data_IF_408581652723
#
_entry.id   IF_408581652723
#
_cell.length_a   1.000
_cell.length_b   1.000
_cell.length_c   1.000
_cell.angle_alpha   90.00
_cell.angle_beta   90.00
_cell.angle_gamma   90.00
#
_symmetry.space_group_name_H-M   'P 1'
#
loop_
_entity.id
_entity.type
_entity.pdbx_description
1 polymer ?
#
# COMPACT_ATOMS: atom_id res chain seq x y z
N UNK A 1 36.39 37.30 -54.01
CA UNK A 1 35.25 37.36 -54.52
C UNK A 1 34.04 36.83 -54.14
N UNK A 2 33.19 37.10 -53.94
CA UNK A 2 31.69 37.03 -53.98
C UNK A 2 30.83 36.35 -53.22
N UNK A 3 30.99 36.75 -51.76
CA UNK A 3 29.90 36.32 -50.54
C UNK A 3 28.81 35.82 -51.61
N UNK A 4 27.90 34.88 -50.97
CA UNK A 4 27.08 34.49 -50.50
C UNK A 4 26.14 34.50 -49.42
N UNK A 5 25.69 36.16 -49.08
CA UNK A 5 24.27 36.06 -48.19
C UNK A 5 23.17 35.08 -49.03
N UNK A 6 22.37 34.12 -47.84
CA UNK A 6 21.19 33.31 -47.87
C UNK A 6 20.52 34.12 -47.54
N UNK A 7 19.78 35.38 -47.61
CA UNK A 7 18.68 35.92 -47.20
C UNK A 7 17.47 35.00 -46.73
N UNK A 8 17.74 34.61 -45.10
CA UNK A 8 16.37 33.38 -44.50
C UNK A 8 14.78 34.45 -44.91
N UNK A 9 14.06 34.21 -45.84
CA UNK A 9 13.30 34.51 -45.95
C UNK A 9 12.04 35.38 -44.97
N UNK A 10 11.75 36.43 -44.32
CA UNK A 10 11.27 36.63 -43.33
C UNK A 10 9.63 36.09 -43.19
N UNK A 11 9.34 34.94 -44.06
CA UNK A 11 7.95 34.79 -43.84
C UNK A 11 8.37 33.48 -43.36
N UNK A 12 9.79 32.99 -43.42
CA UNK A 12 10.01 31.55 -42.92
C UNK A 12 10.46 31.37 -41.36
N UNK A 13 11.09 32.97 -41.05
CA UNK A 13 11.24 33.42 -39.78
C UNK A 13 10.08 33.58 -38.73
N UNK A 14 8.78 34.13 -39.39
CA UNK A 14 7.71 34.09 -38.73
C UNK A 14 7.16 32.50 -38.68
N UNK A 15 7.58 31.97 -39.20
CA UNK A 15 6.43 30.43 -39.41
C UNK A 15 7.37 29.19 -38.81
N UNK A 16 8.39 29.58 -38.22
CA UNK A 16 9.49 29.27 -37.12
C UNK A 16 9.59 29.83 -35.99
N UNK A 17 8.89 31.10 -35.79
CA UNK A 17 8.62 31.48 -34.28
C UNK A 17 6.97 31.19 -34.10
N UNK A 18 6.33 31.25 -34.95
CA UNK A 18 5.16 30.36 -34.97
C UNK A 18 4.79 28.85 -34.37
N UNK A 19 5.75 27.92 -35.24
CA UNK A 19 5.49 26.82 -34.55
C UNK A 19 6.48 27.10 -33.12
N UNK A 20 7.77 27.18 -32.74
CA UNK A 20 7.95 27.01 -31.43
C UNK A 20 7.54 27.93 -30.65
N UNK A 21 6.67 28.70 -30.95
CA UNK A 21 5.48 29.47 -29.63
C UNK A 21 4.48 28.20 -29.69
N UNK A 22 4.03 27.32 -30.43
CA UNK A 22 2.49 26.43 -30.26
C UNK A 22 3.31 25.16 -29.97
N UNK A 23 4.71 24.83 -29.92
CA UNK A 23 5.70 23.79 -29.28
C UNK A 23 5.71 24.30 -27.64
N UNK A 24 5.85 25.67 -27.24
CA UNK A 24 6.30 25.81 -26.21
C UNK A 24 4.74 25.42 -25.42
N UNK A 25 3.50 26.45 -25.80
CA UNK A 25 2.53 26.60 -25.39
C UNK A 25 1.93 25.17 -24.81
N UNK A 26 2.25 24.24 -26.08
CA UNK A 26 2.36 22.67 -25.72
C UNK A 26 2.51 21.72 -25.12
N UNK A 27 3.81 22.25 -24.53
CA UNK A 27 4.72 21.92 -23.59
C UNK A 27 3.88 22.24 -22.30
N UNK A 28 3.78 23.43 -22.09
CA UNK A 28 3.54 23.88 -20.62
C UNK A 28 2.03 23.46 -20.29
N UNK A 29 0.91 23.18 -21.52
CA UNK A 29 -0.32 22.25 -21.34
C UNK A 29 -0.38 20.71 -21.08
N UNK A 30 1.05 20.23 -21.55
CA UNK A 30 1.01 18.74 -21.44
C UNK A 30 1.18 18.60 -19.82
N UNK A 31 2.41 19.54 -19.42
CA UNK A 31 3.34 19.65 -17.82
C UNK A 31 2.33 19.70 -16.93
N UNK A 32 1.45 20.44 -17.02
CA UNK A 32 0.30 20.91 -15.76
C UNK A 32 -0.83 19.97 -15.99
N UNK A 33 -1.23 19.26 -17.19
CA UNK A 33 -2.04 17.64 -17.26
C UNK A 33 -1.31 16.94 -16.51
N UNK A 34 -0.19 16.26 -16.49
CA UNK A 34 0.41 15.26 -15.91
C UNK A 34 0.61 15.53 -14.41
N UNK A 35 0.97 16.69 -14.09
CA UNK A 35 0.88 17.51 -12.93
C UNK A 35 -0.06 16.94 -11.91
N UNK A 36 -1.47 17.33 -12.64
CA UNK A 36 -2.57 17.25 -11.99
C UNK A 36 -3.58 15.48 -12.18
N UNK A 37 -2.37 15.06 -13.15
CA UNK A 37 -2.86 13.27 -13.02
C UNK A 37 -2.06 12.88 -12.13
N UNK A 38 -1.08 13.12 -11.77
CA UNK A 38 0.01 13.01 -10.49
C UNK A 38 -0.80 13.43 -8.77
N UNK A 39 -0.91 14.61 -9.18
CA UNK A 39 -1.84 14.43 -7.62
C UNK A 39 -2.94 14.01 -7.65
N UNK A 40 -3.60 13.76 -8.40
CA UNK A 40 -5.41 13.40 -8.18
C UNK A 40 -4.82 11.85 -7.86
N UNK A 41 -3.56 10.65 -8.84
CA UNK A 41 -3.61 9.49 -8.28
C UNK A 41 -2.81 9.43 -6.81
N UNK A 42 -2.05 10.71 -5.87
CA UNK A 42 -1.80 10.67 -5.44
C UNK A 42 -2.95 10.67 -3.72
N UNK A 43 -3.60 11.44 -4.14
CA UNK A 43 -4.98 11.75 -3.47
C UNK A 43 -5.58 10.65 -3.37
N UNK A 44 -6.29 9.81 -4.59
CA UNK A 44 -6.77 8.57 -4.55
C UNK A 44 -6.14 7.48 -3.81
N UNK A 45 -5.12 7.60 -3.90
CA UNK A 45 -4.34 6.36 -3.47
C UNK A 45 -4.16 6.67 -2.18
N UNK A 46 -3.39 7.92 -1.51
CA UNK A 46 -2.82 7.96 -0.33
C UNK A 46 -4.13 8.06 0.83
N UNK A 47 -5.51 8.56 0.43
CA UNK A 47 -6.62 8.92 1.17
C UNK A 47 -7.12 7.42 1.29
N UNK A 48 -6.83 6.39 0.46
CA UNK A 48 -7.19 5.14 0.67
C UNK A 48 -6.45 4.28 1.42
N UNK A 49 -5.04 4.18 1.48
CA UNK A 49 -4.35 3.53 2.06
C UNK A 49 -4.23 4.00 3.54
N UNK A 50 -4.47 5.58 3.70
CA UNK A 50 -4.56 5.74 4.93
C UNK A 50 -5.81 5.62 5.65
N UNK A 51 -7.14 5.14 5.33
CA UNK A 51 -8.19 4.28 5.73
C UNK A 51 -7.43 3.10 5.85
N UNK A 52 -7.10 2.38 5.42
CA UNK A 52 -6.38 0.77 5.49
C UNK A 52 -5.77 0.75 6.69
N UNK A 53 -4.87 1.65 6.95
CA UNK A 53 -3.53 1.19 7.47
C UNK A 53 -3.90 1.75 8.65
N UNK A 54 -4.96 2.47 9.34
CA UNK A 54 -5.45 3.17 10.65
C UNK A 54 -6.44 1.91 11.06
N UNK A 55 -6.31 0.75 10.46
CA UNK A 55 -7.68 -0.02 11.05
C UNK A 55 -7.35 -0.37 12.87
N UNK A 56 -6.25 -0.82 13.12
CA UNK A 56 -6.06 -0.60 14.63
C UNK A 56 -6.49 0.54 15.44
N UNK A 57 -6.31 2.11 14.94
CA UNK A 57 -7.59 2.98 15.85
C UNK A 57 -8.85 3.06 15.71
N UNK A 58 -9.52 2.31 14.65
CA UNK A 58 -10.85 2.29 14.22
C UNK A 58 -11.41 1.09 15.40
N UNK A 59 -10.50 0.18 15.74
CA UNK A 59 -10.52 -1.20 16.28
C UNK A 59 -11.26 -0.51 17.61
N UNK A 60 -9.78 -0.13 17.83
CA UNK A 60 -10.19 0.56 19.97
C UNK A 60 -11.28 0.82 20.28
N UNK A 61 -11.79 1.77 19.06
CA UNK A 61 -12.88 2.69 19.11
C UNK A 61 -14.32 1.72 18.79
N UNK A 62 -14.11 0.86 18.11
CA UNK A 62 -15.17 0.09 17.54
C UNK A 62 -15.63 -0.69 18.90
N UNK A 63 -14.80 -1.88 19.45
CA UNK A 63 -15.31 -2.22 20.20
C UNK A 63 -15.98 -2.50 21.29
N UNK A 64 -16.01 -0.78 21.83
CA UNK A 64 -16.63 -0.21 23.40
C UNK A 64 -17.82 0.06 22.62
N UNK A 65 -18.16 0.65 21.22
CA UNK A 65 -19.11 1.05 20.57
C UNK A 65 -20.14 0.45 19.63
N UNK A 66 -19.56 -0.68 19.38
CA UNK A 66 -20.62 -2.29 18.36
C UNK A 66 -20.87 -3.13 19.94
N UNK A 67 -19.91 -3.61 20.65
CA UNK A 67 -20.15 -4.58 21.51
C UNK A 67 -19.30 -6.08 21.17
N UNK A 68 -18.46 -6.06 19.96
CA UNK A 68 -18.09 -7.05 19.09
C UNK A 68 -16.80 -6.55 20.08
N UNK A 69 -16.26 -7.94 20.19
CA UNK A 69 -14.98 -8.02 20.98
C UNK A 69 -14.17 -7.81 20.47
N UNK A 70 -12.79 -7.50 20.75
CA UNK A 70 -11.63 -7.00 20.47
C UNK A 70 -11.09 -8.49 19.65
N UNK A 71 -11.07 -9.58 20.20
CA UNK A 71 -10.73 -10.95 19.25
C UNK A 71 -11.15 -11.30 18.41
N UNK A 72 -12.48 -10.91 18.12
CA UNK A 72 -13.44 -11.12 16.73
C UNK A 72 -12.84 -9.86 15.82
N UNK A 73 -13.02 -8.64 16.15
CA UNK A 73 -12.70 -7.31 15.34
C UNK A 73 -11.25 -7.82 14.74
N UNK A 74 -10.28 -8.17 15.66
CA UNK A 74 -9.10 -8.50 15.01
C UNK A 74 -9.00 -9.44 14.14
N UNK A 75 -9.89 -10.65 14.18
CA UNK A 75 -9.97 -11.90 13.08
C UNK A 75 -10.64 -11.41 11.99
N UNK A 76 -11.69 -10.27 12.03
CA UNK A 76 -12.11 -9.76 10.63
C UNK A 76 -11.09 -8.87 10.04
N UNK A 77 -10.47 -8.17 10.52
CA UNK A 77 -9.23 -7.58 10.12
C UNK A 77 -8.51 -8.58 9.29
N UNK A 78 -7.96 -9.26 10.04
CA UNK A 78 -7.27 -10.82 9.25
C UNK A 78 -8.20 -11.53 7.85
N UNK A 79 -9.28 -11.51 7.96
CA UNK A 79 -9.81 -11.95 6.95
C UNK A 79 -10.01 -11.11 5.97
N UNK A 80 -9.86 -9.28 6.18
CA UNK A 80 -9.93 -8.49 5.58
C UNK A 80 -8.22 -8.74 4.72
N UNK A 81 -7.41 -8.89 5.26
CA UNK A 81 -6.38 -8.75 4.44
C UNK A 81 -6.07 -9.34 3.48
N UNK A 82 -6.60 -10.83 4.09
CA UNK A 82 -6.50 -11.60 2.63
C UNK A 82 -7.48 -11.33 2.16
N UNK A 83 -8.73 -10.66 1.91
CA UNK A 83 -9.78 -10.40 0.81
C UNK A 83 -8.83 -9.83 0.23
N UNK A 84 -7.83 -8.12 0.18
CA UNK A 84 -7.41 -7.62 -0.13
C UNK A 84 -6.62 -7.56 -0.59
N UNK A 85 -5.57 -8.61 -0.68
CA UNK A 85 -4.57 -9.65 -1.40
C UNK A 85 -5.69 -10.42 -2.84
N UNK A 86 -6.52 -10.92 -2.69
CA UNK A 86 -6.95 -12.32 -3.40
C UNK A 86 -8.16 -11.45 -4.31
N UNK A 87 -8.62 -9.73 -4.23
CA UNK A 87 -9.57 -9.66 -4.95
C UNK A 87 -9.08 -8.63 -5.64
N UNK A 88 -7.73 -8.13 -5.78
CA UNK A 88 -6.93 -7.50 -6.44
C UNK A 88 -6.62 -7.99 -8.21
N UNK A 89 -6.13 -9.22 -8.10
CA UNK A 89 -6.42 -9.79 -9.50
C UNK A 89 -7.54 -9.83 -9.91
N UNK A 90 -8.85 -9.81 -9.78
CA UNK A 90 -10.23 -10.68 -10.05
C UNK A 90 -10.35 -8.36 -10.68
N UNK A 91 -10.19 -7.49 -10.00
CA UNK A 91 -10.37 -6.36 -10.21
C UNK A 91 -9.64 -6.07 -11.34
N UNK A 92 -8.25 -6.18 -11.22
CA UNK A 92 -7.59 -6.12 -12.38
C UNK A 92 -8.18 -6.68 -13.96
N UNK A 93 -8.60 -7.99 -13.55
CA UNK A 93 -9.50 -8.58 -14.63
C UNK A 93 -10.22 -7.78 -15.19
N UNK A 94 -11.44 -7.28 -14.39
CA UNK A 94 -12.64 -6.45 -14.49
C UNK A 94 -11.88 -4.93 -15.27
N UNK A 95 -10.70 -4.33 -14.98
CA UNK A 95 -10.51 -3.10 -15.19
C UNK A 95 -10.30 -3.31 -17.34
N UNK A 96 -9.30 -4.67 -16.89
CA UNK A 96 -9.13 -4.89 -18.64
C UNK A 96 -10.45 -5.17 -19.35
N UNK A 97 -11.69 -6.02 -18.74
CA UNK A 97 -12.48 -5.96 -19.76
C UNK A 97 -13.75 -4.77 -19.57
N UNK A 98 -13.55 -3.54 -19.16
CA UNK A 98 -15.23 -2.43 -18.26
C UNK A 98 -13.45 -1.65 -18.68
N UNK A 99 -13.01 -0.69 -17.38
CA UNK A 99 -12.07 0.08 -17.35
C UNK A 99 -11.67 0.30 -15.85
N UNK A 100 -10.27 1.19 -15.52
CA UNK A 100 -9.84 1.53 -14.57
C UNK A 100 -11.34 2.26 -14.05
N UNK A 101 -11.37 3.18 -14.51
CA UNK A 101 -12.52 4.12 -13.90
C UNK A 101 -13.26 3.42 -13.26
N UNK A 102 -14.04 2.47 -13.99
CA UNK A 102 -15.34 1.59 -13.34
C UNK A 102 -14.93 0.59 -12.49
N UNK A 103 -13.76 0.28 -12.19
CA UNK A 103 -13.48 -0.69 -11.02
C UNK A 103 -13.19 0.54 -9.89
N UNK A 104 -12.84 1.29 -9.84
CA UNK A 104 -12.42 2.73 -9.21
C UNK A 104 -13.89 3.10 -8.64
N UNK A 105 -14.52 2.63 -9.24
CA UNK A 105 -15.67 3.81 -8.73
C UNK A 105 -17.04 2.92 -7.84
N UNK A 106 -16.70 1.34 -8.56
CA UNK A 106 -16.98 0.13 -7.60
C UNK A 106 -16.41 0.16 -6.14
N UNK A 107 -15.05 0.42 -6.20
CA UNK A 107 -14.52 0.59 -5.15
C UNK A 107 -14.36 1.20 -3.43
N UNK A 108 -14.79 2.60 -4.31
CA UNK A 108 -15.12 3.44 -3.67
C UNK A 108 -16.68 3.51 -3.37
N UNK A 109 -17.70 3.31 -4.13
CA UNK A 109 -18.91 2.80 -3.14
C UNK A 109 -18.70 1.11 -2.12
N UNK A 110 -18.33 0.49 -2.47
CA UNK A 110 -17.91 -0.83 -1.60
C UNK A 110 -17.25 0.01 -0.34
N UNK A 111 -16.21 1.02 -0.09
CA UNK A 111 -15.44 1.87 0.68
C UNK A 111 -16.84 2.65 1.86
N UNK A 112 -17.91 3.17 1.00
CA UNK A 112 -17.97 4.15 1.82
C UNK A 112 -19.58 3.50 2.66
N UNK A 113 -19.45 2.21 1.46
CA UNK A 113 -20.84 1.15 2.14
C UNK A 113 -19.96 0.63 3.77
N UNK A 114 -18.79 0.63 3.60
CA UNK A 114 -18.26 -0.26 5.02
C UNK A 114 -18.39 0.54 5.78
N UNK A 115 -17.51 1.59 5.45
CA UNK A 115 -17.39 2.85 6.40
C UNK A 115 -18.80 3.66 7.22
N UNK A 116 -19.65 4.02 5.99
CA UNK A 116 -21.06 3.79 7.15
C UNK A 116 -21.66 2.81 7.58
N UNK A 117 -21.88 1.95 6.85
CA UNK A 117 -22.23 0.26 7.77
C UNK A 117 -21.52 -0.32 8.94
N UNK A 118 -20.40 -0.10 9.47
CA UNK A 118 -19.55 -1.01 10.31
C UNK A 118 -19.74 -0.35 11.35
N UNK A 119 -20.21 1.04 11.89
CA UNK A 119 -20.59 1.67 13.03
C UNK A 119 -21.87 0.95 13.78
N UNK A 120 -22.64 0.75 12.61
CA UNK A 120 -23.88 0.15 12.60
C UNK A 120 -24.14 -0.92 13.13
N UNK A 121 -23.04 -2.02 12.76
CA UNK A 121 -22.73 -3.48 13.48
C UNK A 121 -22.80 -3.65 14.72
N UNK A 122 -23.80 -4.63 15.34
CA UNK A 122 -24.35 -5.11 16.76
C UNK A 122 -23.27 -6.48 16.91
N UNK A 123 -22.94 -7.50 15.74
CA UNK A 123 -23.04 -8.85 15.59
C UNK A 123 -21.50 -8.99 14.84
N UNK A 124 -20.90 -10.34 15.36
CA UNK A 124 -20.20 -10.53 14.60
C UNK A 124 -20.35 -11.08 13.64
N UNK A 125 -21.78 -11.69 12.27
CA UNK A 125 -21.49 -11.49 11.00
C UNK A 125 -21.82 -10.00 9.92
N UNK A 126 -22.19 -9.49 10.95
CA UNK A 126 -22.46 -7.77 9.68
C UNK A 126 -21.60 -7.41 10.52
N UNK A 127 -20.56 -7.07 11.25
CA UNK A 127 -19.17 -6.70 10.88
C UNK A 127 -18.00 -7.50 10.26
N UNK A 128 -18.32 -9.04 10.15
CA UNK A 128 -17.40 -9.30 9.27
C UNK A 128 -18.13 -9.48 8.08
N UNK A 129 -19.52 -8.72 7.56
CA UNK A 129 -19.45 -8.56 6.33
C UNK A 129 -19.10 -6.82 5.66
N UNK A 130 -19.13 -5.91 6.76
CA UNK A 130 -19.17 -4.57 6.25
C UNK A 130 -17.85 -4.00 6.80
N UNK A 131 -17.20 -4.71 7.52
CA UNK A 131 -15.52 -4.51 7.75
C UNK A 131 -15.03 -5.34 7.39
N UNK A 132 -14.78 -6.54 7.39
CA UNK A 132 -14.35 -7.66 6.78
C UNK A 132 -14.11 -8.09 5.47
N UNK A 133 -15.14 -7.70 4.75
CA UNK A 133 -15.63 -8.34 3.26
C UNK A 133 -15.75 -6.88 2.10
N UNK A 134 -16.55 -6.23 2.69
CA UNK A 134 -16.87 -5.12 1.90
C UNK A 134 -15.98 -3.96 1.82
N UNK A 135 -15.71 -3.66 3.03
CA UNK A 135 -14.46 -2.81 3.38
C UNK A 135 -13.20 -2.85 2.32
N UNK A 136 -12.66 -3.94 3.03
CA UNK A 136 -10.97 -4.26 2.50
C UNK A 136 -11.56 -4.72 1.00
N UNK A 137 -12.25 -5.49 0.60
CA UNK A 137 -12.38 -5.54 -1.28
C UNK A 137 -12.35 -4.22 -1.69
N UNK A 138 -13.16 -2.71 -1.15
CA UNK A 138 -13.25 -1.56 -1.85
C UNK A 138 -11.97 -1.26 -2.02
N UNK A 139 -10.68 -1.31 -0.66
CA UNK A 139 -9.35 -0.59 -0.82
C UNK A 139 -8.40 -1.95 -1.93
N UNK A 140 -9.06 -2.71 -2.18
CA UNK A 140 -8.02 -3.71 -3.39
C UNK A 140 -8.50 -3.52 -4.34
N UNK A 141 -9.97 -3.06 -4.87
CA UNK A 141 -10.09 -1.67 -6.12
C UNK A 141 -9.53 -0.81 -6.46
N UNK A 142 -9.03 -0.23 -5.38
CA UNK A 142 -8.13 1.31 -5.41
C UNK A 142 -6.49 0.81 -5.08
N UNK A 143 -6.36 -0.32 -5.30
CA UNK A 143 -4.83 -0.43 -5.18
C UNK A 143 -3.82 -0.02 -5.79
N UNK A 144 -2.60 0.39 -5.85
CA UNK A 144 -1.84 0.73 -6.34
C UNK A 144 -1.72 1.13 -7.82
N UNK A 145 -2.23 -1.23 -8.38
CA UNK A 145 -1.97 -1.00 -9.18
C UNK A 145 -2.70 -0.51 -10.33
N UNK A 146 -4.14 -0.52 -9.80
CA UNK A 146 -5.23 -0.20 -10.39
C UNK A 146 -5.20 1.84 -10.33
N UNK A 147 -5.23 2.21 -9.99
CA UNK A 147 -4.55 3.70 -10.03
C UNK A 147 -3.49 3.73 -10.83
N UNK A 148 -2.57 3.18 -10.76
CA UNK A 148 -1.17 3.27 -11.79
C UNK A 148 -1.60 2.99 -13.10
N UNK A 149 -2.18 1.90 -12.92
CA UNK A 149 -3.18 1.27 -14.82
C UNK A 149 -3.57 2.55 -15.24
N UNK A 150 -4.57 3.52 -14.55
CA UNK A 150 -5.25 4.40 -15.14
C UNK A 150 -4.52 5.50 -15.21
N UNK A 151 -3.32 5.57 -14.44
CA UNK A 151 -2.70 7.28 -15.62
C UNK A 151 -1.98 6.82 -16.18
N UNK A 152 -1.63 5.74 -15.73
CA UNK A 152 0.36 5.25 -16.71
C UNK A 152 0.11 5.68 -18.47
N UNK A 153 -1.62 5.54 -18.98
CA UNK A 153 -1.72 5.58 -20.47
C UNK A 153 -1.69 6.99 -20.94
N UNK A 154 -1.77 8.08 -19.83
CA UNK A 154 -2.10 9.20 -20.09
C UNK A 154 -0.78 10.13 -19.89
N UNK A 155 0.23 9.60 -19.12
CA UNK A 155 1.12 10.11 -18.74
C UNK A 155 2.53 9.45 -19.46
N UNK A 156 2.66 8.74 -19.92
CA UNK A 156 3.31 7.73 -20.98
C UNK A 156 4.94 7.05 -20.09
N UNK A 157 4.82 6.07 -20.56
CA UNK A 157 6.01 4.84 -19.95
C UNK A 157 7.31 5.27 -19.62
N UNK A 158 7.68 6.39 -20.23
CA UNK A 158 8.91 7.24 -19.77
C UNK A 158 8.99 7.42 -18.25
N UNK A 159 8.02 8.51 -18.22
CA UNK A 159 7.80 8.99 -16.90
C UNK A 159 7.03 7.80 -15.73
N UNK A 160 6.41 6.82 -16.23
CA UNK A 160 5.50 5.80 -15.19
C UNK A 160 6.54 5.60 -14.44
N UNK A 161 7.61 5.16 -14.49
CA UNK A 161 8.64 4.51 -13.07
C UNK A 161 8.72 5.73 -12.00
N UNK A 162 9.22 7.09 -12.74
CA UNK A 162 9.38 8.20 -11.68
C UNK A 162 7.86 8.47 -11.17
N UNK A 163 6.89 8.48 -11.62
CA UNK A 163 5.97 8.61 -10.85
C UNK A 163 4.92 7.57 -10.13
N UNK A 164 5.64 6.18 -10.34
CA UNK A 164 4.87 5.15 -9.76
C UNK A 164 5.63 5.53 -7.86
N UNK A 165 6.98 6.07 -8.09
CA UNK A 165 7.64 6.01 -6.87
C UNK A 165 7.38 6.90 -6.39
N UNK A 166 6.08 8.51 -7.00
CA UNK A 166 5.66 9.58 -6.18
C UNK A 166 4.35 8.98 -5.65
N UNK A 167 3.29 8.23 -6.09
CA UNK A 167 1.84 7.50 -5.68
C UNK A 167 2.20 6.88 -4.48
N UNK A 168 3.48 5.55 -4.57
CA UNK A 168 3.55 4.86 -3.89
C UNK A 168 3.98 5.76 -2.48
N UNK A 169 4.71 6.74 -2.16
CA UNK A 169 5.21 7.50 -1.29
C UNK A 169 4.26 8.49 -0.63
N UNK A 170 2.66 8.75 -1.32
CA UNK A 170 1.53 9.03 -1.21
C UNK A 170 0.96 8.63 0.15
N UNK A 171 1.15 6.85 -0.06
CA UNK A 171 0.23 5.99 0.88
C UNK A 171 1.03 6.66 2.48
N UNK A 172 2.52 6.45 2.82
CA UNK A 172 2.83 6.96 4.18
C UNK A 172 2.84 8.81 4.29
N UNK A 173 1.69 9.47 3.79
CA UNK A 173 1.78 10.40 3.50
C UNK A 173 0.09 10.78 4.68
N UNK A 174 -0.71 9.74 3.52
CA UNK A 174 -1.88 9.03 4.31
C UNK A 174 -1.99 9.00 5.56
N UNK A 175 -0.82 7.88 5.65
CA UNK A 175 -1.10 7.40 6.57
C UNK A 175 -0.65 8.58 8.33
N UNK A 176 0.34 9.03 7.56
CA UNK A 176 0.55 10.09 8.62
C UNK A 176 -0.36 10.85 8.67
N UNK A 177 -1.24 11.50 8.40
CA UNK A 177 -1.60 12.63 8.26
C UNK A 177 -3.49 12.23 8.92
N UNK A 178 -3.62 10.93 7.75
CA UNK A 178 -5.29 10.16 8.79
C UNK A 178 -5.13 9.62 10.35
N UNK A 179 -3.65 9.07 10.78
CA UNK A 179 -3.98 8.68 12.14
C UNK A 179 -4.30 9.50 12.84
N UNK A 180 -3.59 10.84 13.31
CA UNK A 180 -4.01 12.05 14.60
C UNK A 180 -5.67 12.41 13.97
N UNK A 181 -5.78 12.29 12.27
CA UNK A 181 -7.07 13.27 12.04
C UNK A 181 -8.17 12.52 12.42
N UNK A 182 -7.87 10.88 12.56
CA UNK A 182 -8.97 9.80 12.78
C UNK A 182 -8.96 10.09 14.12
N UNK A 183 -7.87 9.89 15.09
CA UNK A 183 -8.25 10.07 16.55
C UNK A 183 -8.94 10.95 17.12
N UNK A 184 -8.24 12.14 16.30
CA UNK A 184 -8.99 13.72 16.81
C UNK A 184 -10.45 13.50 16.18
N UNK A 185 -11.31 13.13 15.61
CA UNK A 185 -13.01 13.28 15.19
C UNK A 185 -13.49 11.91 16.03
N UNK A 186 -12.22 10.65 16.51
CA UNK A 186 -13.24 9.96 17.55
C UNK A 186 -13.13 10.28 18.91
N UNK A 187 -12.16 11.41 18.92
CA UNK A 187 -12.53 11.76 20.48
C UNK A 187 -13.40 13.24 20.30
N UNK A 188 -13.65 13.70 19.57
CA UNK A 188 -14.54 14.70 19.10
C UNK A 188 -15.82 14.42 18.91
N UNK A 189 -16.55 13.73 18.09
CA UNK A 189 -17.40 13.50 17.92
C UNK A 189 -17.69 11.67 17.91
N UNK A 190 -16.58 10.89 18.36
CA UNK A 190 -16.75 9.35 18.25
C UNK A 190 -17.00 8.59 16.96
N UNK A 191 -16.34 7.30 17.09
CA UNK A 191 -16.31 6.43 15.53
C UNK A 191 -17.07 6.23 14.52
N UNK A 192 -18.55 6.72 14.79
CA UNK A 192 -19.48 6.84 13.84
C UNK A 192 -19.52 8.06 12.96
N UNK A 193 -18.93 8.97 13.76
CA UNK A 193 -19.21 10.28 12.83
C UNK A 193 -17.50 10.46 11.84
N UNK A 194 -16.77 9.80 12.69
CA UNK A 194 -15.03 9.90 12.34
C UNK A 194 -15.01 8.75 10.96
N UNK A 195 -15.71 7.37 11.01
CA UNK A 195 -15.58 6.80 9.76
C UNK A 195 -16.56 7.21 8.48
N UNK A 196 -17.95 7.88 8.49
CA UNK A 196 -18.78 8.77 7.96
C UNK A 196 -18.02 10.11 7.41
N UNK A 197 -16.96 10.75 8.16
CA UNK A 197 -16.20 11.73 7.45
C UNK A 197 -15.00 11.58 6.72
N UNK A 198 -14.23 9.96 6.72
CA UNK A 198 -13.63 9.48 6.06
C UNK A 198 -14.29 9.11 4.80
N UNK A 199 -15.78 8.51 4.94
CA UNK A 199 -16.60 8.39 3.95
C UNK A 199 -16.59 9.54 2.98
N UNK A 200 -16.90 10.64 3.43
CA UNK A 200 -17.49 11.84 3.02
C UNK A 200 -15.91 12.27 2.31
N UNK A 201 -14.55 12.11 2.57
CA UNK A 201 -13.07 12.61 2.06
C UNK A 201 -13.19 11.30 1.10
N UNK A 202 -13.39 10.49 1.01
CA UNK A 202 -13.33 9.23 -0.13
C UNK A 202 -14.24 9.81 -1.21
N UNK A 203 -15.54 9.61 -1.04
CA UNK A 203 -16.59 10.44 -1.73
C UNK A 203 -16.05 11.86 -2.73
N UNK A 204 -14.85 12.51 -2.42
CA UNK A 204 -14.70 13.58 -2.57
C UNK A 204 -13.33 13.56 -3.82
N UNK A 205 -12.94 12.06 -4.06
CA UNK A 205 -12.41 12.04 -4.87
C UNK A 205 -12.86 11.29 -6.07
N UNK A 206 -14.23 11.27 -6.08
CA UNK A 206 -15.43 11.01 -7.48
C UNK A 206 -15.28 11.68 -8.51
N UNK A 207 -15.28 12.94 -8.14
CA UNK A 207 -14.78 14.24 -9.84
C UNK A 207 -13.94 13.69 -10.60
N UNK A 208 -13.04 13.25 -9.64
CA UNK A 208 -11.45 13.26 -10.01
C UNK A 208 -11.83 11.77 -10.87
N UNK A 209 -12.43 11.07 -10.44
CA UNK A 209 -12.54 9.26 -11.40
C UNK A 209 -12.86 9.13 -12.48
N UNK A 210 -14.00 10.56 -12.33
CA UNK A 210 -14.82 10.42 -13.40
C UNK A 210 -14.06 11.49 -14.54
N UNK A 211 -13.60 12.25 -13.94
CA UNK A 211 -12.72 12.77 -15.01
C UNK A 211 -11.33 12.22 -15.54
N UNK A 212 -10.55 11.21 -14.85
CA UNK A 212 -9.76 10.11 -15.08
C UNK A 212 -10.08 9.37 -16.42
N UNK A 213 -11.64 8.97 -16.20
CA UNK A 213 -12.18 7.84 -16.75
C UNK A 213 -12.90 8.39 -17.90
N UNK A 214 -13.32 9.64 -18.32
CA UNK A 214 -12.94 10.71 -19.06
C UNK A 214 -12.36 10.85 -20.17
N UNK A 215 -10.62 11.11 -19.66
CA UNK A 215 -9.72 10.87 -20.30
C UNK A 215 -9.21 10.17 -21.01
N UNK A 216 -9.58 8.87 -20.00
CA UNK A 216 -8.99 7.39 -20.38
C UNK A 216 -9.68 6.55 -21.77
N UNK A 217 -10.89 7.55 -22.11
CA UNK A 217 -11.61 6.54 -23.01
C UNK A 217 -11.55 7.55 -24.46
N UNK A 218 -10.54 8.75 -24.18
CA UNK A 218 -10.43 9.45 -25.64
C UNK A 218 -8.82 8.52 -26.22
N UNK A 219 -8.12 7.93 -25.48
CA UNK A 219 -6.87 6.89 -25.84
C UNK A 219 -7.37 5.80 -26.49
N UNK A 220 -6.60 5.29 -27.38
CA UNK A 220 -7.03 4.21 -27.96
C UNK A 220 -6.05 3.04 -27.64
N UNK A 221 -7.35 2.13 -27.06
CA UNK A 221 -6.78 0.53 -26.97
C UNK A 221 -5.53 0.06 -26.77
N UNK A 222 -5.11 -0.34 -24.99
CA UNK A 222 -3.44 -1.05 -26.05
C UNK A 222 -3.90 -2.53 -26.74
N UNK A 223 -3.30 -1.85 -27.89
CA UNK A 223 -3.12 -3.13 -28.65
C UNK A 223 -2.26 -4.41 -28.27
N UNK A 224 -2.38 -5.79 -28.22
CA UNK A 224 -1.47 -6.59 -27.89
C UNK A 224 -1.00 -7.18 -26.76
N UNK A 225 -1.17 -6.64 -25.43
CA UNK A 225 -0.47 -7.04 -24.01
C UNK A 225 -1.10 -8.56 -23.61
N UNK A 226 -2.38 -8.74 -23.97
CA UNK A 226 -3.57 -9.32 -23.04
C UNK A 226 -3.37 -11.05 -23.52
N UNK A 227 -2.73 -11.25 -25.07
CA UNK A 227 -2.98 -12.50 -25.51
C UNK A 227 -2.21 -13.45 -25.54
N UNK A 228 -0.82 -13.27 -24.63
CA UNK A 228 0.61 -14.28 -24.70
C UNK A 228 0.42 -14.59 -23.49
N UNK A 229 -0.44 -13.71 -22.50
CA UNK A 229 -0.27 -14.62 -20.54
C UNK A 229 -0.77 -15.83 -20.89
N UNK A 230 -2.29 -15.93 -21.74
CA UNK A 230 -2.93 -16.57 -21.52
C UNK A 230 -2.86 -18.40 -21.88
N UNK A 231 -1.61 -18.81 -21.94
CA UNK A 231 -1.48 -20.07 -22.54
C UNK A 231 -0.63 -20.82 -21.53
N UNK A 232 -0.24 -20.23 -20.02
CA UNK A 232 0.61 -21.09 -19.08
C UNK A 232 -0.46 -21.11 -18.06
N UNK A 233 -0.97 -22.66 -17.43
CA UNK A 233 -1.69 -22.82 -16.79
C UNK A 233 -1.11 -22.24 -15.29
N UNK A 234 -2.05 -21.76 -14.40
CA UNK A 234 -1.57 -21.18 -13.30
C UNK A 234 -1.25 -22.18 -12.09
N UNK A 235 -1.21 -23.12 -11.95
CA UNK A 235 -0.67 -24.57 -11.44
C UNK A 235 0.55 -24.70 -11.84
N UNK A 236 1.15 -24.28 -12.99
CA UNK A 236 2.30 -24.65 -13.78
C UNK A 236 3.51 -23.87 -13.24
N UNK A 237 2.94 -22.72 -12.83
CA UNK A 237 3.68 -21.69 -12.73
C UNK A 237 3.53 -21.38 -11.50
N UNK A 238 2.56 -21.67 -10.44
CA UNK A 238 2.67 -22.01 -8.76
C UNK A 238 4.00 -22.85 -8.78
N UNK A 239 3.85 -24.54 -9.78
CA UNK A 239 4.34 -25.19 -9.33
C UNK A 239 6.18 -24.93 -9.71
N UNK A 240 6.78 -23.98 -10.59
CA UNK A 240 7.75 -23.65 -10.88
C UNK A 240 8.21 -22.76 -9.81
N UNK A 241 7.32 -21.81 -9.60
CA UNK A 241 7.70 -20.90 -8.70
C UNK A 241 8.16 -21.08 -7.15
N UNK A 242 7.82 -22.84 -6.95
CA UNK A 242 8.00 -23.40 -5.79
C UNK A 242 8.64 -24.36 -6.10
N UNK A 243 9.58 -25.23 -7.25
CA UNK A 243 10.21 -25.30 -7.43
C UNK A 243 11.74 -25.15 -7.23
N UNK A 244 11.63 -23.26 -7.78
CA UNK A 244 12.54 -22.66 -7.58
C UNK A 244 12.93 -22.21 -5.71
N UNK A 245 14.27 -22.43 -5.41
CA UNK A 245 14.82 -22.54 -4.36
C UNK A 245 14.97 -20.53 -3.76
N UNK A 246 15.41 -19.68 -4.81
CA UNK A 246 15.28 -18.10 -4.36
C UNK A 246 13.98 -17.97 -3.83
N UNK A 247 12.76 -18.53 -5.02
CA UNK A 247 11.53 -17.85 -4.71
C UNK A 247 10.94 -18.39 -3.29
N UNK A 248 11.44 -19.93 -2.80
CA UNK A 248 10.66 -19.84 -1.82
C UNK A 248 11.55 -19.09 -0.33
N UNK A 249 12.36 -18.78 -0.76
CA UNK A 249 13.32 -18.12 0.35
C UNK A 249 12.56 -16.83 0.33
N UNK A 250 12.48 -15.95 -1.03
CA UNK A 250 11.33 -14.74 -0.99
C UNK A 250 10.31 -15.19 -0.38
N UNK A 251 9.23 -15.73 -1.14
CA UNK A 251 8.04 -16.29 -0.35
C UNK A 251 8.17 -16.31 0.59
N UNK A 252 8.61 -17.13 1.86
CA UNK A 252 9.19 -16.58 3.00
C UNK A 252 8.91 -15.93 3.49
N UNK A 253 10.39 -15.11 3.21
CA UNK A 253 10.53 -13.45 3.59
C UNK A 253 9.43 -12.61 3.51
N UNK A 254 8.33 -12.62 2.69
CA UNK A 254 7.50 -11.51 2.41
C UNK A 254 5.92 -11.99 3.13
N UNK A 255 6.24 -13.15 3.07
CA UNK A 255 4.93 -13.66 4.03
C UNK A 255 5.39 -13.35 5.95
N UNK A 256 6.69 -13.33 5.75
CA UNK A 256 6.83 -13.05 7.60
C UNK A 256 6.42 -11.42 7.05
N UNK A 257 7.08 -10.60 6.29
CA UNK A 257 6.62 -8.95 6.07
C UNK A 257 5.00 -8.80 6.52
N UNK A 258 4.16 -9.63 6.07
CA UNK A 258 2.68 -9.52 5.90
C UNK A 258 2.44 -9.89 7.46
N UNK A 259 3.55 -10.79 8.12
CA UNK A 259 2.99 -10.95 9.87
C UNK A 259 3.23 -9.78 10.43
N UNK A 260 4.81 -9.25 10.38
CA UNK A 260 4.87 -7.70 11.04
C UNK A 260 4.13 -7.00 10.78
N UNK A 261 3.84 -6.52 9.13
CA UNK A 261 3.13 -5.24 9.28
C UNK A 261 1.15 -5.30 9.64
N UNK A 262 1.11 -6.30 9.68
CA UNK A 262 -0.34 -6.34 10.49
C UNK A 262 -0.31 -6.19 11.54
N UNK A 263 0.49 -5.92 12.79
CA UNK A 263 1.09 -6.01 14.29
C UNK A 263 1.02 -4.24 14.23
N UNK A 264 1.31 -3.81 13.55
CA UNK A 264 1.06 -2.81 13.06
C UNK A 264 0.06 -2.12 12.78
N UNK A 265 -0.66 -2.49 11.63
CA UNK A 265 -1.99 -1.95 11.04
C UNK A 265 -2.78 -2.06 12.56
N UNK A 266 -2.94 -3.47 13.10
CA UNK A 266 -3.76 -3.75 14.14
C UNK A 266 -4.00 -3.61 15.68
N UNK A 267 -2.84 -3.87 16.14
CA UNK A 267 -2.17 -4.02 17.48
C UNK A 267 -1.28 -2.77 17.97
N UNK A 268 -0.35 -1.92 17.21
CA UNK A 268 0.46 -1.51 17.83
C UNK A 268 -0.46 -0.39 18.07
N UNK A 269 -0.87 0.22 18.13
CA UNK A 269 -2.16 1.33 18.21
C UNK A 269 -2.81 0.83 20.19
N UNK A 270 -3.31 0.12 19.67
CA UNK A 270 -3.79 -0.52 21.25
C UNK A 270 -3.10 -1.00 22.35
N UNK A 271 -1.12 -1.48 22.06
CA UNK A 271 -0.26 -1.60 22.70
C UNK A 271 0.11 -0.53 23.59
N UNK A 272 0.10 0.70 22.45
CA UNK A 272 0.70 2.13 23.07
C UNK A 272 -0.11 2.76 24.07
N UNK A 273 -1.37 2.17 23.96
CA UNK A 273 -2.85 2.85 25.04
C UNK A 273 -2.30 2.04 25.92
N UNK A 274 -2.61 0.38 25.94
CA UNK A 274 -2.02 -0.63 27.46
C UNK A 274 -0.96 -0.21 28.01
N UNK A 275 -0.02 0.55 27.65
CA UNK A 275 1.30 1.46 28.45
C UNK A 275 1.09 2.30 28.96
N UNK A 276 -0.52 3.10 28.77
CA UNK A 276 -0.81 4.03 29.57
C UNK A 276 -0.35 5.29 28.49
N UNK A 277 -0.23 5.54 27.60
CA UNK A 277 0.03 6.23 26.22
C UNK A 277 -1.42 6.49 26.17
N UNK A 278 -1.68 8.11 25.77
CA UNK A 278 -2.72 8.74 25.87
C UNK A 278 -3.02 8.43 24.53
N UNK A 279 -4.25 8.46 24.26
CA UNK A 279 -5.07 7.98 22.21
C UNK A 279 -4.58 8.95 21.16
N UNK A 280 -4.42 10.15 21.78
CA UNK A 280 -3.46 11.05 20.87
C UNK A 280 -2.07 11.31 20.86
N UNK A 281 -1.45 11.07 21.66
CA UNK A 281 -0.12 10.84 21.70
C UNK A 281 0.17 9.81 20.77
N UNK A 282 -0.58 8.58 21.15
CA UNK A 282 -0.38 7.31 20.33
C UNK A 282 -0.81 7.11 18.68
N UNK A 283 -1.49 7.92 18.44
CA UNK A 283 -2.02 8.54 17.38
C UNK A 283 -0.77 9.23 16.50
N UNK A 284 -0.23 10.23 17.62
CA UNK A 284 1.05 10.87 16.77
C UNK A 284 2.18 9.97 16.73
N UNK A 285 2.39 9.20 17.47
CA UNK A 285 3.74 7.74 17.26
C UNK A 285 3.60 7.64 15.98
N UNK A 286 1.91 6.78 15.60
CA UNK A 286 1.56 6.44 14.57
C UNK A 286 1.63 7.51 13.13
N UNK A 287 1.70 8.71 13.11
CA UNK A 287 1.83 9.06 12.05
C UNK A 287 3.35 9.53 11.70
N UNK A 288 4.23 9.28 12.78
CA UNK A 288 5.58 9.11 12.50
C UNK A 288 6.15 7.82 11.65
N UNK A 289 5.06 6.68 12.17
CA UNK A 289 5.07 5.63 11.13
C UNK A 289 5.34 5.71 10.09
N UNK A 290 3.71 6.54 9.37
CA UNK A 290 3.88 7.30 8.09
C UNK A 290 4.78 7.98 7.18
N UNK A 291 5.84 8.69 8.07
CA UNK A 291 6.61 9.58 7.15
C UNK A 291 7.83 9.02 7.35
N UNK A 292 8.38 7.96 8.47
CA UNK A 292 9.07 6.80 8.31
C UNK A 292 9.47 6.30 7.45
N UNK A 293 8.01 5.67 7.11
CA UNK A 293 7.40 4.50 5.86
C UNK A 293 8.36 5.20 4.24
N UNK A 294 7.88 6.21 4.25
CA UNK A 294 8.26 7.01 3.24
C UNK A 294 9.51 7.23 3.03
N UNK A 295 10.17 7.59 4.55
CA UNK A 295 11.47 7.52 4.03
C UNK A 295 12.51 6.58 3.83
N UNK A 296 11.96 5.28 4.68
CA UNK A 296 12.94 4.17 4.44
C UNK A 296 12.70 3.48 2.76
N UNK A 297 11.33 3.19 2.09
CA UNK A 297 11.31 3.17 1.25
C UNK A 297 12.19 3.70 -0.04
N UNK A 298 12.85 5.21 0.14
CA UNK A 298 13.35 6.14 -0.39
C UNK A 298 14.60 5.54 -0.49
N UNK A 299 14.91 5.72 0.63
CA UNK A 299 16.47 5.35 1.66
C UNK A 299 17.09 3.71 0.50
N UNK A 300 15.94 2.67 1.08
CA UNK A 300 16.48 1.36 0.69
C UNK A 300 16.30 1.49 -1.01
N UNK A 301 16.13 2.29 -1.78
CA UNK A 301 16.33 2.67 -3.29
C UNK A 301 17.44 3.25 -3.42
N UNK A 302 17.87 3.94 -2.57
CA UNK A 302 19.79 4.04 -2.76
C UNK A 302 20.71 3.04 -2.29
N UNK A 303 20.28 2.42 -1.00
CA UNK A 303 20.96 1.37 -0.78
C UNK A 303 20.70 0.27 -1.88
N UNK A 304 20.21 -0.04 -2.48
CA UNK A 304 19.98 -1.17 -3.56
C UNK A 304 20.95 -0.36 -4.47
N UNK A 305 21.54 0.55 -4.78
CA UNK A 305 22.48 1.36 -6.07
C UNK A 305 24.18 0.74 -5.42
N UNK A 306 24.42 0.70 -4.10
CA UNK A 306 25.59 0.28 -3.24
C UNK A 306 25.60 -1.28 -2.99
N UNK A 307 24.55 -1.87 -2.62
CA UNK A 307 24.84 -2.92 -1.80
C UNK A 307 24.08 -3.89 -2.61
N UNK A 308 23.56 -5.74 -2.56
CA UNK A 308 23.13 -6.19 -3.33
C UNK A 308 21.41 -6.33 -2.53
N UNK A 309 20.31 -6.27 -2.99
CA UNK A 309 18.86 -6.13 -2.89
C UNK A 309 19.13 -7.15 -1.87
N UNK A 310 19.65 -8.58 -1.68
CA UNK A 310 19.56 -9.62 -0.43
C UNK A 310 19.96 -9.45 0.63
N UNK A 311 21.19 -8.79 0.60
CA UNK A 311 21.80 -8.06 1.78
C UNK A 311 20.82 -7.23 2.68
N UNK A 312 20.39 -6.29 1.93
CA UNK A 312 19.59 -4.94 2.54
C UNK A 312 18.15 -5.63 2.60
N UNK A 313 17.91 -6.74 2.20
CA UNK A 313 16.59 -7.42 2.33
C UNK A 313 16.80 -7.82 3.71
N UNK A 314 17.80 -9.05 3.67
CA UNK A 314 18.30 -9.59 5.09
C UNK A 314 18.80 -8.73 6.31
N UNK A 315 18.97 -7.82 5.92
CA UNK A 315 19.53 -6.26 7.13
C UNK A 315 17.77 -6.01 7.84
N UNK A 316 17.10 -5.29 6.70
CA UNK A 316 15.63 -4.82 6.66
C UNK A 316 14.82 -6.08 7.75
N UNK A 317 15.27 -7.07 7.75
CA UNK A 317 14.42 -7.98 8.80
C UNK A 317 15.37 -8.23 10.46
N UNK A 318 16.67 -8.64 9.77
CA UNK A 318 17.78 -8.14 10.79
C UNK A 318 17.16 -7.70 12.02
N UNK A 319 17.21 -5.98 11.33
CA UNK A 319 16.18 -4.66 12.18
C UNK A 319 15.39 -4.93 12.85
N UNK A 320 14.40 -5.86 12.38
CA UNK A 320 12.74 -6.03 13.20
C UNK A 320 13.33 -7.04 13.62
N UNK A 321 14.34 -8.00 14.32
CA UNK A 321 13.95 -8.54 15.52
C UNK A 321 14.97 -7.77 16.43
N UNK A 322 15.45 -7.38 16.06
CA UNK A 322 15.76 -5.82 16.88
C UNK A 322 14.76 -5.45 17.69
N UNK A 323 14.02 -4.73 17.01
CA UNK A 323 12.96 -3.90 17.38
C UNK A 323 11.56 -5.32 18.17
N UNK A 324 11.51 -5.92 17.84
CA UNK A 324 10.69 -7.00 18.71
C UNK A 324 11.43 -7.51 19.25
N UNK A 325 12.86 -7.75 19.67
CA UNK A 325 12.95 -7.97 21.00
C UNK A 325 12.71 -6.90 22.18
N UNK A 326 12.99 -5.71 21.60
CA UNK A 326 13.16 -4.30 22.16
C UNK A 326 11.40 -4.28 22.62
N UNK A 327 10.45 -4.28 21.87
CA UNK A 327 9.31 -4.45 22.59
C UNK A 327 8.97 -5.20 23.39
N UNK A 328 9.59 -6.84 23.36
CA UNK A 328 9.24 -8.02 24.28
C UNK A 328 9.96 -7.80 25.61
N UNK A 329 10.94 -7.08 25.50
CA UNK A 329 11.94 -7.15 26.83
C UNK A 329 12.21 -5.69 27.54
N UNK A 330 12.21 -4.63 27.19
CA UNK A 330 12.14 -3.44 27.01
C UNK A 330 10.39 -3.35 27.83
N UNK A 331 10.16 -2.49 29.15
CA UNK A 331 9.23 -1.84 29.82
C UNK A 331 8.90 -0.73 28.84
N UNK A 332 7.27 -0.89 28.68
CA UNK A 332 6.32 -0.17 27.77
C UNK A 332 6.22 1.39 27.91
N UNK A 333 7.00 2.36 27.24
CA UNK A 333 7.15 3.96 27.73
C UNK A 333 7.42 4.79 26.10
N UNK A 334 6.87 5.94 26.43
CA UNK A 334 6.73 6.67 25.02
C UNK A 334 7.89 7.16 24.32
N UNK A 335 8.62 6.49 24.69
CA UNK A 335 10.43 6.91 24.02
C UNK A 335 10.51 5.42 23.47
N UNK A 336 10.35 4.70 23.66
CA UNK A 336 10.34 3.29 23.29
C UNK A 336 9.46 2.92 22.01
N UNK A 337 8.37 3.77 22.29
CA UNK A 337 7.03 3.80 20.97
C UNK A 337 7.47 4.41 20.12
N UNK A 338 7.89 5.58 20.72
CA UNK A 338 8.66 6.66 19.22
C UNK A 338 9.78 5.59 18.84
N UNK A 339 10.82 5.08 19.01
CA UNK A 339 11.85 4.78 18.42
C UNK A 339 11.48 3.60 17.85
N UNK A 340 10.94 2.71 18.20
CA UNK A 340 10.23 1.62 17.70
C UNK A 340 9.87 1.75 16.43
N UNK A 341 8.47 2.43 16.99
CA UNK A 341 7.42 3.11 15.58
C UNK A 341 8.22 3.94 14.47
N UNK A 342 9.23 4.75 14.71
CA UNK A 342 10.43 5.34 13.67
C UNK A 342 10.89 3.97 13.03
N UNK A 343 11.58 2.87 13.72
CA UNK A 343 12.40 1.88 13.00
C UNK A 343 11.40 0.74 12.04
N UNK A 344 10.72 0.93 12.89
CA UNK A 344 9.21 -0.07 12.03
C UNK A 344 8.37 0.83 10.53
N UNK A 345 8.71 2.12 10.62
CA UNK A 345 8.20 2.76 9.51
C UNK A 345 9.27 2.62 8.66
N UNK A 346 10.82 2.79 8.58
CA UNK A 346 11.75 2.73 8.15
C UNK A 346 11.92 1.66 7.48
N UNK A 347 11.39 0.82 7.85
CA UNK A 347 11.80 -0.63 7.31
C UNK A 347 10.66 -1.41 7.23
N UNK A 348 8.88 -1.14 7.27
CA UNK A 348 7.88 -0.83 6.44
C UNK A 348 7.71 -1.52 5.57
N UNK A 349 7.46 -0.71 3.98
CA UNK A 349 7.44 -0.79 2.89
C UNK A 349 8.90 -1.19 1.85
N UNK A 350 9.60 -0.94 2.85
CA UNK A 350 11.28 -1.46 2.26
C UNK A 350 11.17 -2.66 1.40
N UNK A 351 10.72 -3.67 2.06
CA UNK A 351 10.75 -4.86 1.54
C UNK A 351 10.14 -5.18 0.41
N UNK A 352 8.88 -3.94 -0.27
CA UNK A 352 8.26 -4.66 -1.29
C UNK A 352 9.65 -4.13 -2.42
N UNK A 353 9.84 -2.79 -2.91
CA UNK A 353 10.90 -2.95 -3.90
C UNK A 353 12.09 -3.75 -3.95
N UNK A 354 12.70 -4.54 -2.87
CA UNK A 354 13.71 -5.40 -2.64
C UNK A 354 12.94 -7.12 -3.11
N UNK A 355 11.75 -7.48 -2.76
CA UNK A 355 10.78 -8.40 -3.03
C UNK A 355 10.77 -8.32 -4.63
N UNK A 356 10.73 -7.32 -4.85
CA UNK A 356 10.42 -7.38 -6.38
C UNK A 356 11.44 -7.20 -7.76
N UNK A 357 12.29 -6.81 -7.33
CA UNK A 357 13.57 -6.94 -7.57
C UNK A 357 14.32 -7.98 -7.49
N UNK A 358 14.45 -9.06 -6.46
CA UNK A 358 14.57 -10.06 -6.35
C UNK A 358 13.85 -10.92 -7.58
N UNK A 359 12.53 -10.92 -7.94
CA UNK A 359 11.69 -11.83 -8.37
C UNK A 359 11.82 -11.13 -10.24
N UNK A 360 12.01 -9.71 -10.22
CA UNK A 360 12.30 -9.57 -11.81
C UNK A 360 13.51 -9.94 -11.97
N UNK A 361 14.93 -9.86 -11.32
CA UNK A 361 16.11 -10.69 -11.51
C UNK A 361 16.11 -12.11 -11.72
N UNK A 362 14.95 -12.76 -11.18
CA UNK A 362 15.04 -14.29 -11.08
C UNK A 362 14.17 -14.79 -12.24
N UNK A 363 13.14 -14.37 -12.66
CA UNK A 363 12.20 -14.49 -13.30
C UNK A 363 12.02 -13.76 -14.93
N UNK A 364 12.36 -12.33 -14.83
CA UNK A 364 12.34 -11.48 -15.85
C UNK A 364 11.01 -10.85 -15.60
N UNK A 365 11.15 -9.36 -16.39
CA UNK A 365 10.27 -8.18 -15.77
C UNK A 365 8.99 -8.60 -16.11
N UNK A 366 8.92 -9.78 -17.36
CA UNK A 366 7.78 -10.25 -18.11
C UNK A 366 6.52 -10.70 -16.95
N UNK A 367 7.43 -11.93 -15.90
CA UNK A 367 6.86 -12.92 -15.34
C UNK A 367 6.74 -12.30 -13.81
N UNK A 368 7.09 -10.97 -13.99
CA UNK A 368 7.48 -10.19 -12.58
C UNK A 368 5.92 -10.23 -11.42
N UNK A 369 4.95 -9.73 -12.33
CA UNK A 369 3.49 -9.41 -11.53
C UNK A 369 2.77 -10.71 -10.95
N UNK A 370 2.84 -11.74 -11.81
CA UNK A 370 2.79 -13.00 -11.39
C UNK A 370 3.20 -13.60 -10.18
N UNK A 371 4.68 -13.62 -10.10
CA UNK A 371 5.07 -14.43 -9.25
C UNK A 371 4.47 -13.44 -7.85
N UNK A 372 4.92 -11.98 -8.07
CA UNK A 372 4.90 -11.05 -7.14
C UNK A 372 3.37 -11.41 -6.48
N UNK A 373 2.32 -11.59 -7.48
CA UNK A 373 0.88 -11.98 -7.11
C UNK A 373 0.70 -13.03 -5.96
N UNK A 374 1.71 -14.50 -6.28
CA UNK A 374 1.91 -15.49 -5.53
C UNK A 374 2.34 -14.91 -3.90
N UNK A 375 3.49 -14.53 -4.49
CA UNK A 375 3.53 -13.80 -2.79
C UNK A 375 2.94 -12.98 -1.91
N UNK A 376 2.30 -12.19 -3.16
CA UNK A 376 1.62 -11.21 -2.09
C UNK A 376 0.41 -12.01 -1.33
N UNK A 377 0.09 -12.97 -1.77
CA UNK A 377 -1.33 -13.96 -1.13
C UNK A 377 -0.64 -14.90 0.09
N UNK A 378 0.95 -15.17 0.03
CA UNK A 378 1.58 -15.36 1.22
C UNK A 378 2.11 -14.37 2.25
N UNK A 379 2.08 -13.09 1.86
CA UNK A 379 1.99 -11.76 2.43
C UNK A 379 0.73 -11.69 3.46
N UNK A 380 -0.71 -11.81 3.23
CA UNK A 380 -1.62 -11.68 2.97
C UNK A 380 -2.01 -12.74 3.86
N UNK A 381 -2.07 -13.85 4.00
CA UNK A 381 -2.05 -15.32 5.01
C UNK A 381 -1.24 -14.92 6.59
N UNK A 382 0.25 -14.22 6.32
CA UNK A 382 0.54 -13.77 7.13
C UNK A 382 -0.10 -12.73 8.23
N UNK A 383 -0.38 -11.81 7.20
CA UNK A 383 -1.12 -10.42 8.02
C UNK A 383 -2.27 -11.11 8.71
N UNK A 384 -2.94 -12.34 8.45
CA UNK A 384 -4.28 -12.84 8.66
C UNK A 384 -3.69 -13.42 10.28
N UNK A 385 -2.97 -14.46 10.55
CA UNK A 385 -2.16 -14.77 11.39
C UNK A 385 -2.02 -13.89 12.36
N UNK A 386 -0.97 -12.83 12.15
CA UNK A 386 -0.86 -12.05 12.77
C UNK A 386 -1.99 -10.78 13.70
N UNK A 387 -2.59 -10.92 12.85
CA UNK A 387 -4.09 -10.01 13.28
C UNK A 387 -5.16 -11.14 14.17
N UNK A 388 -5.65 -12.46 13.80
CA UNK A 388 -6.34 -13.55 14.60
C UNK A 388 -5.28 -13.66 16.05
N UNK A 389 -3.29 -13.80 16.15
CA UNK A 389 -3.17 -14.08 17.16
C UNK A 389 -2.99 -12.87 18.16
N UNK A 390 -2.75 -11.44 17.25
CA UNK A 390 -2.91 -10.79 18.02
C UNK A 390 -3.90 -10.24 18.92
N UNK A 391 -5.32 -10.33 18.53
CA UNK A 391 -6.31 -10.57 18.76
C UNK A 391 -6.25 -11.55 20.38
N UNK A 392 -6.20 -12.72 20.20
CA UNK A 392 -6.07 -14.01 21.29
C UNK A 392 -5.21 -13.05 21.96
N UNK A 393 -3.80 -12.53 21.71
CA UNK A 393 -3.02 -12.09 22.99
C UNK A 393 -3.53 -11.29 23.87
N UNK A 394 -4.12 -9.97 23.18
CA UNK A 394 -4.54 -8.82 23.49
C UNK A 394 -5.89 -9.45 24.11
N UNK A 395 -7.00 -10.16 24.61
CA UNK A 395 -7.86 -10.70 25.19
C UNK A 395 -7.61 -11.96 25.69
N UNK A 396 -6.74 -12.75 25.70
CA UNK A 396 -6.62 -13.89 26.57
C UNK A 396 -5.40 -13.51 27.56
N UNK A 397 -4.50 -13.48 27.03
CA UNK A 397 -3.03 -13.07 28.05
C UNK A 397 -2.71 -11.52 28.21
N UNK A 398 -3.99 -10.81 27.92
CA UNK A 398 -3.47 -9.22 28.58
C UNK A 398 -2.65 -8.74 28.45
N UNK A 399 -1.36 -9.32 27.16
CA UNK A 399 -0.32 -8.47 26.73
C UNK A 399 0.18 -9.13 25.43
N UNK A 400 0.66 -8.42 24.49
CA UNK A 400 1.06 -8.60 23.13
C UNK A 400 2.52 -9.14 23.04
N UNK A 401 2.87 -9.94 24.12
CA UNK A 401 4.55 -10.07 24.31
C UNK A 401 4.79 -11.83 23.42
N UNK A 402 3.97 -12.94 23.13
CA UNK A 402 3.54 -13.72 22.58
C UNK A 402 3.58 -13.53 21.00
N UNK A 403 2.87 -12.31 20.78
CA UNK A 403 3.34 -11.24 19.27
C UNK A 403 4.26 -11.10 18.85
N UNK A 404 4.97 -10.81 19.53
CA UNK A 404 5.97 -9.91 19.31
C UNK A 404 7.35 -11.21 19.28
N UNK A 405 7.33 -11.95 20.64
CA UNK A 405 8.07 -13.37 20.04
C UNK A 405 7.95 -14.33 19.03
N UNK A 406 7.09 -14.53 18.65
CA UNK A 406 6.58 -14.84 17.58
C UNK A 406 7.43 -13.90 16.23
N UNK A 407 7.35 -12.80 16.23
CA UNK A 407 7.50 -11.79 15.37
C UNK A 407 9.01 -12.09 15.02
N UNK A 408 9.80 -12.05 16.39
CA UNK A 408 11.27 -11.81 16.18
C UNK A 408 11.82 -13.35 15.72
N UNK A 409 11.36 -14.56 16.08
CA UNK A 409 11.13 -15.80 15.70
C UNK A 409 11.21 -15.51 14.34
N UNK A 410 10.05 -15.42 13.30
CA UNK A 410 9.70 -15.40 12.17
C UNK A 410 10.46 -14.49 11.10
N UNK A 411 10.89 -13.26 11.88
CA UNK A 411 12.09 -12.08 11.01
C UNK A 411 13.40 -12.85 11.07
N UNK A 412 13.53 -13.20 12.23
CA UNK A 412 15.43 -14.22 12.15
C UNK A 412 15.12 -15.11 10.99
N UNK A 413 13.95 -16.30 11.34
CA UNK A 413 13.87 -16.65 9.64
C UNK A 413 13.92 -15.94 8.27
N UNK A 414 13.70 -14.66 8.32
CA UNK A 414 13.30 -14.72 6.64
C UNK A 414 15.00 -13.61 6.66
N UNK A 415 15.05 -12.90 7.94
CA UNK A 415 16.93 -12.83 7.87
C UNK A 415 17.87 -13.73 7.20
N UNK A 416 17.50 -14.82 7.42
CA UNK A 416 18.40 -15.70 7.31
C UNK A 416 18.30 -16.58 6.17
N UNK A 417 16.75 -16.37 5.82
CA UNK A 417 16.50 -17.06 4.12
C UNK A 417 16.82 -15.77 3.72
N UNK A 418 16.86 -14.79 3.53
CA UNK A 418 17.35 -13.91 2.13
C UNK A 418 18.57 -13.46 2.69
N UNK A 419 19.68 -13.80 3.04
CA UNK A 419 21.26 -13.69 2.91
C UNK A 419 21.51 -15.79 2.35
N UNK A 420 20.24 -15.88 2.71
CA UNK A 420 20.77 -17.59 1.67
C UNK A 420 20.28 -17.88 0.36
N UNK A 421 19.59 -16.40 -0.25
CA UNK A 421 19.10 -16.02 -1.59
C UNK A 421 20.81 -16.38 -2.17
N UNK A 422 20.77 -16.84 -3.12
CA UNK A 422 22.03 -17.18 -4.35
C UNK A 422 22.19 -15.35 -4.91
N UNK A 423 23.54 -15.35 -5.47
CA UNK A 423 23.71 -14.20 -6.35
C UNK A 423 22.92 -14.45 -7.63
#
# INVERSE_FOLDING_TARGET
>A
MASLRSSQDPEDLKQGMSEQAMRETGSGTSMLRTVVLVISACLIYGIMQGIHDNYGIMMKSLVPHTGVSYQEISFIIGVGAVLYGLVQPCFGILALRKSNAFVMLIGIAMILTGLIATPMCRQFPTMLLFFGIILPSGTGALSFGIVMSAITPMIGEKKAAAVSGIVQASAGVGDALMSPALQFLISWHGIAFSMGSFAMLMAATLPVIFWIGAKSRELPAPEGESAQAEKERLSDIIRDAFRNRTYRLIFIGFSTCGFNMSIIESHLFSQFVSWGISQNAASMVMMIYGIMTMLGAMATGFLCMRFPMKNVLGTVYGLRVLISLSMLLIPGSLPLALIATGCLGATGDSTVPLTTGLITREFGARKMAVYYGIALVGHQVGAFLSSSFGGICAEQFGTYAPLWAANAVLCAIAASASYAIRR
#
